data_IF_100290271161
#
_entry.id   IF_100290271161
#
_cell.length_a   1.000
_cell.length_b   1.000
_cell.length_c   1.000
_cell.angle_alpha   90.00
_cell.angle_beta   90.00
_cell.angle_gamma   90.00
#
_symmetry.space_group_name_H-M   'P 1'
#
loop_
_entity.id
_entity.type
_entity.pdbx_description
1 polymer ?
#
# COMPACT_ATOMS: atom_id res chain seq x y z
N UNK A 1 -21.18 19.95 2.76
CA UNK A 1 -19.47 19.85 2.82
C UNK A 1 -18.99 18.90 2.17
N UNK A 2 -18.53 19.30 0.79
CA UNK A 2 -18.09 17.95 -0.11
C UNK A 2 -17.02 17.57 1.19
N UNK A 3 -15.84 17.75 1.52
CA UNK A 3 -14.86 17.43 2.20
C UNK A 3 -15.04 16.76 3.02
N UNK A 4 -16.38 16.72 4.00
CA UNK A 4 -16.73 16.43 5.22
C UNK A 4 -17.05 15.00 4.81
N UNK A 5 -17.53 14.78 3.18
CA UNK A 5 -18.49 13.47 3.18
C UNK A 5 -17.17 12.36 2.71
N UNK A 6 -16.06 13.18 2.20
CA UNK A 6 -14.86 12.38 1.68
C UNK A 6 -14.11 11.58 2.99
N UNK A 7 -14.17 12.46 3.68
CA UNK A 7 -13.60 12.18 5.08
C UNK A 7 -13.78 11.08 5.55
N UNK A 8 -15.48 11.42 6.01
CA UNK A 8 -16.33 9.71 6.15
C UNK A 8 -15.83 8.36 5.40
N UNK A 9 -16.14 8.69 4.27
CA UNK A 9 -15.72 7.91 3.35
C UNK A 9 -14.36 6.94 3.63
N UNK A 10 -13.50 7.96 3.48
CA UNK A 10 -12.31 7.31 3.78
C UNK A 10 -11.93 6.81 5.08
N UNK A 11 -12.84 6.83 6.41
CA UNK A 11 -12.38 6.46 7.39
C UNK A 11 -13.53 5.38 8.05
N UNK A 12 -14.49 5.29 6.97
CA UNK A 12 -15.55 4.28 6.69
C UNK A 12 -14.33 3.12 5.87
N UNK A 13 -14.12 3.17 4.92
CA UNK A 13 -12.80 2.31 4.10
C UNK A 13 -11.64 1.67 5.20
N UNK A 14 -11.20 2.82 5.96
CA UNK A 14 -9.79 2.44 6.55
C UNK A 14 -10.23 1.53 7.73
N UNK A 15 -11.63 1.90 8.03
CA UNK A 15 -12.26 1.03 9.37
C UNK A 15 -12.31 -0.39 9.10
N UNK A 16 -12.69 -0.59 8.10
CA UNK A 16 -12.93 -1.90 7.49
C UNK A 16 -11.70 -3.00 7.13
N UNK A 17 -10.70 -2.59 6.26
CA UNK A 17 -9.36 -2.48 5.61
C UNK A 17 -8.37 -3.10 7.19
N UNK A 18 -8.47 -2.59 7.86
CA UNK A 18 -7.72 -1.88 9.05
C UNK A 18 -8.25 -2.25 10.76
N UNK A 19 -9.42 -2.41 10.71
CA UNK A 19 -9.78 -2.78 12.52
C UNK A 19 -9.09 -1.80 13.02
N UNK A 20 -8.81 -1.79 14.35
CA UNK A 20 -8.52 -1.51 15.05
C UNK A 20 -6.86 -0.30 15.22
N UNK A 21 -6.21 -0.86 14.01
CA UNK A 21 -5.30 0.44 13.34
C UNK A 21 -5.87 1.12 12.42
N UNK A 22 -7.14 1.72 12.18
CA UNK A 22 -7.07 2.82 11.00
C UNK A 22 -6.90 4.20 11.42
N UNK A 23 -7.04 4.60 12.98
CA UNK A 23 -7.03 5.64 13.14
C UNK A 23 -5.65 6.00 13.14
N UNK A 24 -4.44 5.29 13.23
CA UNK A 24 -3.17 5.32 13.05
C UNK A 24 -3.07 5.42 11.84
N UNK A 25 -3.60 4.74 10.86
CA UNK A 25 -3.49 4.74 9.37
C UNK A 25 -4.12 5.78 8.57
N UNK A 26 -5.25 6.52 9.40
CA UNK A 26 -5.87 7.77 8.64
C UNK A 26 -4.66 8.71 8.77
N UNK A 27 -3.98 9.21 10.58
CA UNK A 27 -3.15 10.26 10.26
C UNK A 27 -2.07 10.11 9.16
N UNK A 28 -1.15 8.84 8.66
CA UNK A 28 -0.46 8.56 8.04
C UNK A 28 -0.40 9.01 6.26
N UNK A 29 -2.02 8.47 6.23
CA UNK A 29 -2.33 8.90 4.67
C UNK A 29 -2.56 10.60 4.69
N UNK A 30 -2.92 11.04 5.69
CA UNK A 30 -3.05 12.80 5.72
C UNK A 30 -1.87 13.18 5.97
N UNK A 31 -0.75 12.64 5.68
CA UNK A 31 0.73 13.22 5.76
C UNK A 31 1.34 13.24 7.65
N UNK A 32 1.21 12.62 8.09
CA UNK A 32 1.60 12.05 9.31
C UNK A 32 2.85 11.42 8.85
N UNK A 33 3.63 11.06 9.49
CA UNK A 33 4.61 9.77 9.55
C UNK A 33 4.39 8.87 10.41
N UNK A 34 4.40 7.52 9.50
CA UNK A 34 4.54 6.69 10.33
C UNK A 34 5.75 5.71 11.17
N UNK A 35 4.60 5.18 12.32
CA UNK A 35 5.77 5.52 13.60
C UNK A 35 6.53 3.67 13.08
N UNK A 36 5.96 2.99 12.69
CA UNK A 36 6.86 1.58 12.31
C UNK A 36 6.39 1.23 10.51
N UNK A 37 7.43 0.27 10.17
CA UNK A 37 7.51 0.29 8.36
C UNK A 37 6.06 -0.62 8.63
N UNK A 38 5.61 -1.11 9.34
CA UNK A 38 3.75 -2.02 9.00
C UNK A 38 2.72 -0.91 8.59
N UNK A 39 2.79 0.32 9.43
CA UNK A 39 1.98 1.11 9.35
C UNK A 39 1.96 1.88 7.85
N UNK A 40 3.75 1.87 7.44
CA UNK A 40 3.77 2.46 5.82
C UNK A 40 3.28 1.63 5.26
N UNK A 41 3.19 0.13 4.99
CA UNK A 41 2.83 -1.08 4.82
C UNK A 41 1.56 -0.46 4.71
N UNK A 42 0.60 -0.33 5.48
CA UNK A 42 -1.32 -0.13 5.93
C UNK A 42 -1.44 0.94 4.88
N UNK A 43 -0.44 2.11 5.07
CA UNK A 43 -0.74 3.35 4.70
C UNK A 43 -0.52 3.21 2.75
N UNK A 44 0.33 2.67 2.26
CA UNK A 44 0.57 2.32 1.45
C UNK A 44 -0.81 1.60 0.35
N UNK A 45 -1.32 0.18 0.92
CA UNK A 45 -2.09 -0.55 0.63
C UNK A 45 -3.36 0.87 0.73
N UNK A 46 -4.12 1.17 1.72
CA UNK A 46 -4.81 2.26 1.37
C UNK A 46 -4.59 3.06 0.87
N UNK A 47 -3.92 3.75 0.09
CA UNK A 47 -3.58 4.59 -1.10
C UNK A 47 -3.37 3.62 -2.55
N UNK A 48 -3.53 2.63 -2.15
CA UNK A 48 -3.56 1.28 -3.52
C UNK A 48 -5.26 1.56 -3.90
N UNK A 49 -5.68 1.51 -3.01
CA UNK A 49 -7.66 1.42 -2.17
C UNK A 49 -8.13 2.65 -3.09
N UNK A 50 -7.57 3.57 -2.34
CA UNK A 50 -7.72 4.62 -2.72
C UNK A 50 -7.48 5.39 -4.39
N UNK A 51 -6.73 4.54 -4.91
CA UNK A 51 -6.43 5.07 -6.27
C UNK A 51 -5.58 6.38 -5.55
N UNK A 52 -4.52 6.60 -4.89
CA UNK A 52 -3.53 7.60 -4.26
C UNK A 52 -2.26 7.39 -4.76
N UNK A 53 -1.63 7.53 -6.66
CA UNK A 53 -0.69 7.54 -6.83
C UNK A 53 0.15 8.41 -6.60
N UNK A 54 -0.06 9.82 -5.97
CA UNK A 54 0.83 10.47 -5.21
C UNK A 54 1.11 10.31 -4.13
N UNK A 55 0.52 9.73 -3.03
CA UNK A 55 0.94 9.15 -1.69
C UNK A 55 2.07 7.96 -2.18
N UNK A 56 1.85 7.02 -3.31
CA UNK A 56 2.40 5.80 -3.81
C UNK A 56 4.11 6.32 -4.18
N UNK A 57 3.77 7.23 -4.97
CA UNK A 57 5.20 7.53 -5.35
C UNK A 57 6.18 8.49 -4.36
N UNK A 58 5.39 9.68 -3.44
CA UNK A 58 5.81 10.31 -2.30
C UNK A 58 6.40 9.12 -1.31
N UNK A 59 5.78 8.28 -1.11
CA UNK A 59 6.54 7.09 0.21
C UNK A 59 6.74 5.85 -0.29
N UNK A 60 7.08 5.80 -1.78
CA UNK A 60 8.08 4.99 -2.29
C UNK A 60 10.15 5.47 -2.65
N UNK A 61 10.98 4.96 -2.32
CA UNK A 61 12.29 5.22 -2.76
C UNK A 61 13.08 4.46 -3.89
N UNK A 62 13.09 5.26 -5.16
CA UNK A 62 14.12 4.94 -6.08
C UNK A 62 15.10 5.39 -6.23
N UNK A 63 16.26 5.12 -6.64
CA UNK A 63 17.71 5.79 -6.68
C UNK A 63 17.63 6.45 -8.66
N UNK A 64 17.61 8.03 -8.82
CA UNK A 64 17.79 8.43 -9.82
C UNK A 64 16.38 8.86 -10.18
N UNK A 65 15.09 8.14 -9.58
CA UNK A 65 13.81 8.57 -10.13
C UNK A 65 13.14 9.81 -9.23
N UNK A 66 12.43 11.13 -9.57
CA UNK A 66 11.85 12.00 -8.95
C UNK A 66 10.36 11.36 -8.51
N UNK A 67 9.76 12.16 -7.72
CA UNK A 67 8.54 12.09 -7.29
C UNK A 67 7.71 12.03 -8.30
N UNK A 68 7.56 12.70 -9.55
CA UNK A 68 6.81 12.89 -10.31
C UNK A 68 6.78 12.13 -11.79
N UNK A 69 8.27 11.25 -11.73
CA UNK A 69 8.32 10.47 -12.47
C UNK A 69 7.75 9.39 -12.05
N UNK A 70 7.74 8.82 -10.71
CA UNK A 70 7.26 7.58 -9.75
C UNK A 70 5.46 7.82 -10.18
N UNK A 71 5.13 8.71 -9.37
CA UNK A 71 3.67 9.79 -9.72
C UNK A 71 3.21 8.61 -11.10
N UNK A 72 4.01 9.42 -12.65
CA UNK A 72 3.05 8.74 -13.29
C UNK A 72 3.59 7.36 -13.51
N UNK A 73 4.43 6.45 -12.86
CA UNK A 73 4.89 5.00 -13.67
C UNK A 73 3.35 4.49 -12.19
N UNK A 74 2.86 5.21 -10.86
CA UNK A 74 1.47 4.59 -10.52
C UNK A 74 0.16 4.85 -10.95
N UNK A 75 -0.10 5.81 -12.12
CA UNK A 75 -0.91 6.35 -12.56
C UNK A 75 -0.90 5.06 -13.88
N UNK A 76 0.01 4.77 -14.26
CA UNK A 76 0.00 3.60 -15.49
C UNK A 76 0.34 2.37 -15.11
N UNK A 77 0.26 1.84 -13.76
CA UNK A 77 0.20 0.48 -13.37
C UNK A 77 -1.05 0.36 -12.51
N UNK A 78 -1.91 1.38 -11.90
CA UNK A 78 -3.00 1.32 -11.77
C UNK A 78 -4.39 1.26 -13.01
N UNK A 79 -3.71 1.83 -13.94
CA UNK A 79 -4.73 2.11 -15.18
C UNK A 79 -5.62 3.21 -14.97
N UNK A 80 -4.69 4.25 -14.28
CA UNK A 80 -5.77 5.84 -14.14
C UNK A 80 -5.74 6.76 -15.07
N UNK A 81 -4.82 5.81 -16.37
CA UNK A 81 -4.58 6.24 -17.51
C UNK A 81 -5.46 5.86 -19.00
N UNK A 82 -5.61 6.45 -19.61
CA UNK A 82 -7.35 6.25 -20.86
C UNK A 82 -6.50 4.65 -21.69
N UNK A 83 -4.88 5.06 -21.68
CA UNK A 83 -4.07 4.33 -22.81
C UNK A 83 -2.73 3.47 -22.65
N UNK A 84 -3.32 2.94 -21.48
CA UNK A 84 -2.32 1.86 -21.18
C UNK A 84 -2.76 0.52 -20.22
N UNK A 85 -2.92 -0.74 -20.08
CA UNK A 85 -3.76 -1.57 -19.69
C UNK A 85 -3.21 -1.43 -18.67
N UNK A 86 -3.85 -1.71 -17.11
CA UNK A 86 -2.91 -1.86 -15.35
C UNK A 86 -1.96 -2.70 -15.43
N UNK A 87 -1.01 -2.49 -14.81
CA UNK A 87 -0.21 -3.36 -14.46
C UNK A 87 -0.51 -4.48 -13.16
N UNK A 88 -1.56 -3.40 -12.22
CA UNK A 88 -1.53 -3.88 -11.49
C UNK A 88 -3.00 -4.29 -11.27
N UNK A 89 -3.34 -5.82 -11.95
CA UNK A 89 -4.46 -6.30 -12.15
C UNK A 89 -5.78 -6.03 -10.96
N UNK A 90 -6.75 -5.60 -10.76
CA UNK A 90 -7.86 -5.93 -10.16
C UNK A 90 -7.24 -4.80 -8.40
N UNK A 91 -7.17 -3.55 -9.03
CA UNK A 91 -6.88 -3.15 -7.62
C UNK A 91 -8.12 -2.42 -6.91
N UNK A 92 -9.29 -2.72 -7.72
CA UNK A 92 -10.44 -2.06 -7.26
C UNK A 92 -10.83 -3.89 -6.36
N UNK A 93 -10.28 -5.06 -6.59
CA UNK A 93 -10.83 -6.23 -5.56
C UNK A 93 -10.09 -6.59 -4.69
N UNK A 94 -8.43 -5.94 -4.45
CA UNK A 94 -8.13 -5.55 -3.38
C UNK A 94 -9.17 -5.63 -2.37
N UNK A 95 -9.28 -7.03 -1.20
CA UNK A 95 -10.10 -7.39 -0.16
C UNK A 95 -9.64 -6.87 1.42
N UNK A 96 -8.18 -7.64 1.02
CA UNK A 96 -7.61 -8.14 2.72
C UNK A 96 -6.21 -7.44 2.61
N UNK A 97 -5.33 -7.17 3.79
CA UNK A 97 -4.05 -7.18 4.21
C UNK A 97 -3.67 -7.92 5.37
N UNK A 98 -2.89 -8.60 5.29
CA UNK A 98 -2.24 -9.66 6.66
C UNK A 98 -1.12 -9.09 6.52
N UNK A 99 -0.65 -8.07 8.17
CA UNK A 99 1.09 -8.23 8.14
C UNK A 99 1.36 -9.59 8.51
N UNK A 100 2.40 -10.58 8.17
CA UNK A 100 2.68 -12.04 8.86
C UNK A 100 3.89 -11.73 9.48
N UNK A 101 4.55 -10.83 9.13
CA UNK A 101 5.64 -10.59 10.00
C UNK A 101 6.34 -8.83 10.05
N UNK A 102 6.71 -7.79 10.84
CA UNK A 102 7.51 -7.16 10.95
C UNK A 102 8.68 -7.31 11.93
N UNK A 103 9.70 -7.01 11.07
CA UNK A 103 11.24 -6.89 11.82
C UNK A 103 12.38 -6.05 11.59
N UNK A 104 12.85 -5.11 12.45
CA UNK A 104 13.54 -3.96 11.94
C UNK A 104 12.69 -3.30 10.40
N UNK A 105 13.84 -2.84 9.42
CA UNK A 105 12.86 -2.60 8.55
C UNK A 105 12.40 -3.84 7.17
N UNK A 106 12.18 -4.73 7.89
CA UNK A 106 11.46 -5.52 6.50
C UNK A 106 9.97 -5.98 7.11
N UNK A 107 8.76 -6.11 6.38
CA UNK A 107 7.52 -6.38 6.31
C UNK A 107 7.71 -7.56 5.72
N UNK A 108 7.03 -8.75 6.17
CA UNK A 108 6.56 -9.72 5.53
C UNK A 108 4.87 -9.75 5.71
N UNK A 109 3.93 -9.66 4.40
CA UNK A 109 2.50 -9.16 4.04
C UNK A 109 1.90 -10.23 3.32
N UNK A 110 0.41 -10.28 3.31
CA UNK A 110 0.01 -10.96 2.44
C UNK A 110 -1.70 -10.06 1.76
N UNK A 111 -1.37 -9.75 0.38
CA UNK A 111 -2.61 -9.15 0.05
C UNK A 111 -3.34 -9.81 -0.85
N UNK A 112 -4.75 -9.99 -0.52
CA UNK A 112 -5.62 -10.68 -0.87
C UNK A 112 -6.64 -9.90 -1.64
N UNK A 113 -7.30 -10.80 -2.67
CA UNK A 113 -7.61 -9.92 -3.90
C UNK A 113 -9.02 -10.88 -4.68
N UNK A 114 -9.20 -11.29 -3.20
CA UNK A 114 -10.74 -11.61 -3.37
C UNK A 114 -10.74 -13.13 -4.02
N UNK A 115 -11.43 -14.15 -3.63
CA UNK A 115 -11.49 -15.32 -4.19
C UNK A 115 -10.49 -16.27 -3.32
N UNK A 116 -9.42 -16.80 -3.76
CA UNK A 116 -8.19 -17.64 -3.59
C UNK A 116 -7.03 -17.29 -4.26
N UNK A 117 -6.57 -15.90 -4.59
CA UNK A 117 -5.85 -15.06 -5.08
C UNK A 117 -5.34 -14.02 -4.08
N UNK A 118 -4.15 -15.15 -3.31
CA UNK A 118 -3.34 -14.30 -2.01
C UNK A 118 -2.18 -14.48 -3.23
N UNK A 119 -1.51 -13.35 -2.59
CA UNK A 119 -0.20 -12.81 -2.95
C UNK A 119 0.84 -12.32 -1.49
N UNK A 120 1.76 -13.33 -2.02
CA UNK A 120 2.75 -12.99 -0.45
C UNK A 120 3.91 -11.90 -0.86
N UNK A 121 4.07 -10.81 -0.03
CA UNK A 121 5.23 -9.67 -0.50
C UNK A 121 6.29 -9.79 0.91
N UNK A 122 7.17 -9.36 0.32
CA UNK A 122 8.55 -9.28 1.68
C UNK A 122 8.71 -7.80 1.27
N UNK A 123 8.13 -6.25 1.76
CA UNK A 123 8.82 -5.29 1.44
C UNK A 123 9.91 -4.92 2.37
N UNK A 124 10.82 -3.67 2.25
CA UNK A 124 12.29 -3.63 2.32
C UNK A 124 11.91 -1.96 2.70
N UNK A 125 12.09 -1.20 3.57
CA UNK A 125 11.85 0.05 3.62
C UNK A 125 13.23 0.87 4.36
N UNK A 126 13.39 1.86 4.65
CA UNK A 126 14.05 2.92 5.20
C UNK A 126 14.04 4.06 6.21
N UNK A 127 14.18 4.47 6.86
CA UNK A 127 13.87 6.30 7.73
C UNK A 127 14.16 6.93 6.76
N UNK A 128 12.87 7.56 6.66
CA UNK A 128 12.76 8.88 5.92
C UNK A 128 12.25 10.13 7.03
N UNK A 129 12.89 11.49 6.84
CA UNK A 129 12.32 12.51 8.03
C UNK A 129 11.04 12.81 8.27
N UNK A 130 10.47 13.36 7.01
CA UNK A 130 8.68 13.58 6.58
C UNK A 130 8.40 12.24 7.11
N UNK A 131 7.98 11.09 6.18
CA UNK A 131 7.13 10.01 6.06
C UNK A 131 7.22 9.04 7.31
N UNK A 132 8.62 9.22 8.28
CA UNK A 132 9.27 8.16 8.88
C UNK A 132 9.60 6.98 8.44
N UNK A 133 9.01 6.45 7.18
CA UNK A 133 9.75 5.04 6.58
C UNK A 133 9.21 4.81 5.20
N UNK A 134 9.81 4.95 4.12
CA UNK A 134 9.86 4.70 3.19
C UNK A 134 9.91 3.27 2.04
N UNK A 135 9.20 2.68 1.22
CA UNK A 135 9.06 1.70 0.76
C UNK A 135 10.44 1.72 -0.27
N UNK A 136 11.67 0.92 -0.18
CA UNK A 136 12.67 0.79 -0.66
C UNK A 136 12.36 -0.27 -2.03
N UNK A 137 12.02 0.35 -3.21
CA UNK A 137 11.55 -0.57 -4.47
C UNK A 137 13.29 -1.10 -4.86
N UNK A 138 13.80 -2.26 -4.53
CA UNK A 138 14.77 -2.53 -5.30
C UNK A 138 13.70 -3.63 -6.33
N UNK A 139 14.64 -3.68 -7.59
CA UNK A 139 14.59 -4.82 -8.75
C UNK A 139 13.96 -6.09 -8.48
N UNK A 140 14.00 -6.20 -7.26
CA UNK A 140 14.03 -7.78 -6.79
C UNK A 140 12.43 -8.22 -5.89
N UNK A 141 12.33 -6.90 -5.80
CA UNK A 141 10.59 -7.66 -4.72
C UNK A 141 10.00 -8.67 -5.62
N UNK A 142 10.59 -9.67 -5.01
CA UNK A 142 10.05 -11.30 -5.75
C UNK A 142 8.38 -11.50 -4.72
N UNK A 143 7.53 -10.77 -5.48
CA UNK A 143 6.17 -11.50 -5.40
C UNK A 143 6.32 -12.57 -5.61
N UNK A 144 5.52 -13.89 -4.61
CA UNK A 144 5.58 -15.29 -4.99
C UNK A 144 4.42 -15.36 -4.56
N UNK A 145 3.74 -16.40 -5.35
CA UNK A 145 2.61 -16.40 -5.10
C UNK A 145 2.52 -17.63 -3.93
N UNK A 146 1.50 -17.36 -2.85
CA UNK A 146 1.22 -17.97 -1.87
C UNK A 146 0.73 -19.51 -2.33
N UNK A 147 1.30 -20.20 -1.73
CA UNK A 147 0.76 -21.95 -2.17
C UNK A 147 -0.89 -22.21 -1.66
N UNK A 148 -1.59 -22.38 -2.36
CA UNK A 148 -2.90 -22.60 -2.14
C UNK A 148 -2.93 -23.78 -0.68
N UNK A 149 -3.22 -23.28 0.27
CA UNK A 149 -3.46 -24.06 1.21
C UNK A 149 -3.02 -23.55 2.81
N UNK A 150 -2.55 -22.67 3.00
CA UNK A 150 -2.50 -22.01 4.32
C UNK A 150 -3.83 -21.82 5.45
N UNK A 151 -4.74 -22.16 4.97
CA UNK A 151 -6.07 -21.86 6.38
C UNK A 151 -5.39 -22.81 7.40
N UNK A 152 -4.91 -22.61 7.92
CA UNK A 152 -5.23 -22.94 9.38
C UNK A 152 -6.54 -23.21 10.24
N UNK A 153 -6.34 -24.28 10.58
CA UNK A 153 -7.53 -24.96 10.75
C UNK A 153 -7.85 -24.17 12.39
#
# INVERSE_FOLDING_TARGET
>A
DLRRMEIEALRKALRRHHGDAWERVEAIVRGGPAAAPADMVRARYSAMVLSDPGFLAATEAVEGESVAQRTERWIAAMGLNSDTPPLVKDVGKVAKLDIVRSEGLVVDYIVSFGGADDMRHTGTFRNHPEYGFVFVADGSSKAREAAPGARAA
#
